data_IF_978490447821
#
_entry.id   IF_978490447821
#
_cell.length_a   1.000
_cell.length_b   1.000
_cell.length_c   1.000
_cell.angle_alpha   90.00
_cell.angle_beta   90.00
_cell.angle_gamma   90.00
#
_symmetry.space_group_name_H-M   'P 1'
#
loop_
_entity.id
_entity.type
_entity.pdbx_description
1 polymer ?
#
# COMPACT_ATOMS: atom_id res chain seq x y z
N UNK A 1 9.95 7.93 -25.33
CA UNK A 1 9.39 7.98 -24.26
C UNK A 1 9.55 6.73 -23.55
N UNK A 2 10.12 7.40 -22.33
CA UNK A 2 10.90 6.19 -21.23
C UNK A 2 9.67 5.72 -20.33
N UNK A 3 9.63 4.44 -20.01
CA UNK A 3 8.36 4.21 -18.76
C UNK A 3 9.30 3.24 -18.20
N UNK A 4 9.33 3.46 -16.38
CA UNK A 4 9.39 2.32 -15.81
C UNK A 4 8.15 1.89 -15.27
N UNK A 5 7.58 0.57 -15.02
CA UNK A 5 6.67 0.17 -14.91
C UNK A 5 6.98 -0.54 -12.99
N UNK A 6 6.07 -0.33 -12.38
CA UNK A 6 6.32 -0.69 -10.94
C UNK A 6 5.32 -1.44 -10.51
N UNK A 7 5.46 -3.20 -10.63
CA UNK A 7 4.00 -3.86 -9.90
C UNK A 7 4.51 -4.34 -8.50
N UNK A 8 3.64 -4.54 -7.72
CA UNK A 8 3.83 -4.99 -6.50
C UNK A 8 3.04 -5.37 -5.82
N UNK A 9 3.42 -7.27 -5.45
CA UNK A 9 2.17 -8.26 -5.13
C UNK A 9 2.29 -8.17 -3.49
N UNK A 10 1.31 -9.23 -3.24
CA UNK A 10 1.62 -9.67 -2.10
C UNK A 10 2.18 -11.40 -1.76
N UNK A 11 2.88 -11.36 -0.95
CA UNK A 11 3.54 -12.37 -0.43
C UNK A 11 4.13 -13.43 -1.32
N UNK A 12 5.15 -13.01 -2.47
CA UNK A 12 6.11 -13.66 -3.29
C UNK A 12 6.92 -13.92 -2.10
N UNK A 13 7.53 -15.07 -1.81
CA UNK A 13 8.37 -16.09 -1.36
C UNK A 13 10.26 -15.29 -2.24
N UNK A 14 11.04 -15.35 -1.32
CA UNK A 14 12.25 -14.94 -1.65
C UNK A 14 13.07 -16.40 -2.72
N UNK A 15 12.29 -17.08 -3.12
CA UNK A 15 12.77 -18.41 -3.76
C UNK A 15 11.66 -18.59 -4.93
N UNK A 16 10.38 -17.96 -4.74
CA UNK A 16 9.72 -18.31 -5.77
C UNK A 16 10.50 -17.43 -6.99
N UNK A 17 10.60 -18.33 -8.49
CA UNK A 17 10.94 -17.62 -9.60
C UNK A 17 9.56 -17.92 -10.81
N UNK A 18 8.89 -16.80 -11.48
CA UNK A 18 8.09 -16.58 -12.38
C UNK A 18 8.23 -17.46 -13.93
N UNK A 19 7.75 -18.34 -14.20
CA UNK A 19 7.53 -19.14 -14.92
C UNK A 19 8.43 -18.65 -16.53
N UNK A 20 8.52 -17.17 -16.77
CA UNK A 20 9.39 -16.76 -17.81
C UNK A 20 10.20 -15.62 -16.73
N UNK A 21 11.57 -16.46 -17.27
CA UNK A 21 12.68 -15.92 -16.74
C UNK A 21 12.69 -13.99 -17.08
N UNK A 22 13.65 -13.76 -15.72
CA UNK A 22 12.97 -12.56 -15.82
C UNK A 22 15.01 -12.19 -16.52
N UNK A 23 14.77 -11.10 -17.07
CA UNK A 23 16.33 -10.41 -17.72
C UNK A 23 17.20 -10.13 -16.65
N UNK A 24 16.43 -9.56 -15.09
CA UNK A 24 17.39 -9.62 -14.00
C UNK A 24 16.64 -9.75 -12.40
N UNK A 25 17.55 -10.29 -11.78
CA UNK A 25 16.96 -10.20 -10.28
C UNK A 25 17.61 -9.73 -8.85
N UNK A 26 16.83 -9.14 -7.98
CA UNK A 26 17.54 -9.53 -6.77
C UNK A 26 17.06 -9.35 -5.97
N UNK A 27 17.22 -9.79 -4.49
CA UNK A 27 17.13 -10.19 -3.06
C UNK A 27 16.78 -8.51 -2.49
N UNK A 28 15.90 -7.82 -2.23
CA UNK A 28 16.22 -6.74 -1.64
C UNK A 28 15.92 -6.95 0.09
N UNK A 29 16.47 -6.70 0.62
CA UNK A 29 16.53 -6.54 2.26
C UNK A 29 16.07 -5.51 2.96
N UNK A 30 14.86 -5.18 3.49
CA UNK A 30 14.46 -4.39 4.30
C UNK A 30 14.87 -3.39 5.18
N UNK A 31 15.22 -2.13 5.11
CA UNK A 31 15.72 -1.26 6.13
C UNK A 31 14.62 -0.44 7.03
N UNK A 32 13.59 -0.37 6.67
CA UNK A 32 12.49 0.28 7.45
C UNK A 32 12.10 -0.47 8.86
N UNK A 33 12.08 -0.06 9.66
CA UNK A 33 11.75 -0.17 11.66
C UNK A 33 10.23 -0.97 11.36
N UNK A 34 9.58 -1.00 10.93
CA UNK A 34 8.52 -0.85 11.38
C UNK A 34 7.45 -2.36 10.55
N UNK A 35 7.89 -2.59 9.61
CA UNK A 35 7.66 -3.39 8.11
C UNK A 35 6.17 -3.58 8.19
N UNK A 36 5.59 -1.93 8.03
CA UNK A 36 4.39 -2.10 7.62
C UNK A 36 4.37 -1.67 6.27
N UNK A 37 3.10 -2.24 5.36
CA UNK A 37 2.82 -2.05 4.04
C UNK A 37 2.97 -0.66 3.70
N UNK A 38 3.02 0.29 4.46
CA UNK A 38 2.96 1.99 4.52
C UNK A 38 5.00 2.16 3.98
N UNK A 39 5.75 1.61 4.42
CA UNK A 39 7.05 1.68 5.05
C UNK A 39 7.94 1.37 4.08
N UNK A 40 7.30 -0.14 3.66
CA UNK A 40 7.45 -0.68 2.27
C UNK A 40 7.44 -0.10 1.27
N UNK A 41 6.24 0.83 0.87
CA UNK A 41 6.18 1.61 0.00
C UNK A 41 6.82 2.89 -0.61
N UNK A 42 7.32 3.36 0.72
CA UNK A 42 8.03 4.64 0.81
C UNK A 42 9.56 4.52 0.43
N UNK A 43 9.95 2.83 1.44
CA UNK A 43 11.09 2.68 0.89
C UNK A 43 11.33 2.64 -0.74
N UNK A 44 10.74 1.58 -1.14
CA UNK A 44 10.42 1.64 -2.64
C UNK A 44 10.36 2.79 -3.26
N UNK A 45 10.09 3.97 -3.14
CA UNK A 45 9.92 4.94 -3.31
C UNK A 45 11.37 6.29 -2.72
N UNK A 46 12.09 5.04 -2.48
CA UNK A 46 13.46 6.34 -1.82
C UNK A 46 13.27 6.84 -0.46
N UNK A 47 12.23 6.94 0.25
CA UNK A 47 12.29 6.92 1.41
C UNK A 47 12.06 5.92 2.72
N UNK A 48 13.42 5.51 3.43
CA UNK A 48 13.39 4.97 4.35
C UNK A 48 13.07 5.28 5.73
N UNK A 49 12.19 4.33 6.71
CA UNK A 49 11.86 5.27 7.60
C UNK A 49 12.16 4.52 8.90
N UNK A 50 13.49 4.88 9.82
CA UNK A 50 13.91 4.59 10.81
C UNK A 50 12.92 4.75 12.34
N UNK A 51 12.26 5.50 11.97
CA UNK A 51 10.97 5.41 13.50
C UNK A 51 9.88 4.53 13.17
N UNK A 52 9.43 3.25 14.10
CA UNK A 52 8.32 2.76 13.98
C UNK A 52 6.98 3.70 13.85
N UNK A 53 6.04 3.36 13.67
CA UNK A 53 4.85 4.07 13.35
C UNK A 53 4.29 3.86 14.62
N UNK A 54 3.69 4.31 15.58
CA UNK A 54 2.94 4.27 16.51
C UNK A 54 1.89 3.09 16.09
N UNK A 55 1.80 1.67 16.92
CA UNK A 55 0.40 0.73 17.31
C UNK A 55 -0.45 1.31 18.65
N UNK A 56 -1.64 1.02 18.93
CA UNK A 56 -2.30 1.27 20.06
C UNK A 56 -3.25 -0.20 20.40
N UNK A 57 -2.05 -1.28 20.94
CA UNK A 57 -2.46 -2.42 21.26
C UNK A 57 -3.70 -2.29 22.28
N UNK A 58 -3.89 -1.35 23.44
CA UNK A 58 -4.24 -0.84 24.39
C UNK A 58 -5.47 -0.46 24.26
N UNK A 59 -5.64 -0.02 22.49
CA UNK A 59 -6.72 1.51 22.26
C UNK A 59 -6.03 2.51 22.47
N UNK A 60 -6.50 3.42 22.10
CA UNK A 60 -6.32 5.37 22.02
C UNK A 60 -6.25 5.45 23.20
N UNK A 61 -5.23 6.65 23.98
CA UNK A 61 -5.33 7.40 25.14
C UNK A 61 -6.38 7.65 24.89
N UNK A 62 -6.93 7.99 26.50
CA UNK A 62 -8.14 8.38 26.72
C UNK A 62 -8.55 10.35 26.51
N UNK A 63 -7.36 10.81 26.80
CA UNK A 63 -7.01 11.76 26.67
C UNK A 63 -7.25 12.53 24.96
N UNK A 64 -7.14 11.51 23.95
CA UNK A 64 -7.47 11.73 23.02
C UNK A 64 -8.62 11.06 22.49
N UNK A 65 -9.29 10.56 22.99
CA UNK A 65 -10.71 9.60 22.49
C UNK A 65 -11.65 11.07 23.36
N UNK A 66 -11.57 11.42 24.66
CA UNK A 66 -12.35 13.04 25.01
C UNK A 66 -12.42 14.41 24.13
N UNK A 67 -11.05 14.17 23.60
CA UNK A 67 -10.97 15.44 22.24
C UNK A 67 -11.94 15.02 21.01
N UNK A 68 -11.36 13.68 20.72
CA UNK A 68 -12.53 13.39 19.38
C UNK A 68 -13.75 13.46 19.93
N UNK A 69 -14.25 13.16 20.93
CA UNK A 69 -15.72 13.02 21.44
C UNK A 69 -16.63 14.33 21.78
N UNK A 70 -15.49 14.95 22.33
CA UNK A 70 -16.28 16.84 21.92
C UNK A 70 -16.26 17.08 20.60
N UNK A 71 -15.17 17.24 19.66
CA UNK A 71 -14.79 17.59 18.34
C UNK A 71 -15.80 16.87 17.56
N UNK A 72 -16.45 15.73 17.39
CA UNK A 72 -17.62 14.70 16.85
C UNK A 72 -18.86 14.96 17.55
N UNK A 73 -19.48 15.31 18.44
CA UNK A 73 -20.29 15.18 19.51
C UNK A 73 -20.78 13.93 19.40
N UNK A 74 -20.11 12.63 19.39
CA UNK A 74 -20.61 11.49 19.52
C UNK A 74 -19.88 10.62 20.14
N UNK A 75 -19.93 9.57 21.01
CA UNK A 75 -19.36 8.79 22.27
C UNK A 75 -18.57 7.64 21.16
N UNK A 76 -17.56 7.04 21.61
CA UNK A 76 -16.76 6.41 20.94
C UNK A 76 -17.00 4.72 21.50
N UNK A 77 -17.22 4.36 21.04
CA UNK A 77 -17.49 2.74 21.57
C UNK A 77 -16.25 1.79 21.03
N UNK A 78 -15.65 0.89 21.99
CA UNK A 78 -14.70 -0.35 21.36
C UNK A 78 -13.32 0.02 21.82
N UNK A 79 -12.56 1.29 20.89
CA UNK A 79 -11.23 1.44 21.28
C UNK A 79 -10.39 0.36 21.47
N UNK A 80 -10.41 -0.61 20.25
CA UNK A 80 -9.35 -1.73 20.96
C UNK A 80 -8.86 -2.47 19.65
N UNK A 81 -7.95 -2.86 19.45
CA UNK A 81 -7.95 -4.11 18.22
C UNK A 81 -8.91 -5.10 17.65
N UNK A 82 -9.50 -5.13 16.80
CA UNK A 82 -10.41 -5.79 16.62
C UNK A 82 -10.56 -6.74 15.20
N UNK A 83 -11.02 -7.45 14.82
CA UNK A 83 -11.37 -7.78 13.37
C UNK A 83 -12.25 -7.19 12.86
N UNK A 84 -12.17 -6.62 11.73
CA UNK A 84 -13.05 -5.85 11.08
C UNK A 84 -14.20 -6.34 10.42
N UNK A 85 -14.45 -7.81 11.04
CA UNK A 85 -15.66 -8.29 10.14
C UNK A 85 -16.36 -8.82 11.85
N UNK A 86 -15.70 -9.07 12.82
CA UNK A 86 -16.57 -9.59 13.98
C UNK A 86 -16.63 -8.43 14.30
N UNK A 87 -15.81 -6.82 14.28
CA UNK A 87 -16.90 -5.37 15.15
C UNK A 87 -18.16 -5.59 14.72
N UNK A 88 -18.52 -5.77 13.41
CA UNK A 88 -19.82 -5.12 13.29
C UNK A 88 -20.86 -6.50 13.76
N UNK A 89 -21.08 -7.46 13.74
CA UNK A 89 -21.46 -8.42 14.19
C UNK A 89 -21.74 -8.44 16.20
N UNK A 90 -20.66 -7.65 16.55
CA UNK A 90 -20.32 -7.60 18.09
C UNK A 90 -21.10 -6.28 18.56
N UNK A 91 -20.91 -4.94 17.53
CA UNK A 91 -21.06 -3.52 18.57
C UNK A 91 -22.19 -3.49 17.27
N UNK A 92 -22.32 -3.47 16.03
CA UNK A 92 -23.55 -3.21 15.06
C UNK A 92 -24.75 -2.65 15.92
N UNK A 93 -25.32 -3.64 16.21
CA UNK A 93 -26.23 -3.46 16.95
C UNK A 93 -26.31 -2.13 18.42
N UNK A 94 -25.08 -2.38 18.93
CA UNK A 94 -25.24 -1.32 20.11
C UNK A 94 -25.21 0.49 19.33
N UNK A 95 -24.23 0.35 18.39
CA UNK A 95 -24.01 1.60 17.33
C UNK A 95 -25.16 2.30 16.62
N UNK A 96 -26.27 0.99 16.64
CA UNK A 96 -27.70 1.08 15.69
C UNK A 96 -28.51 1.80 16.76
N UNK A 97 -28.60 1.47 17.96
CA UNK A 97 -29.42 2.24 19.06
C UNK A 97 -28.71 3.28 19.41
N UNK A 98 -27.65 3.58 19.95
CA UNK A 98 -26.82 4.58 20.70
C UNK A 98 -26.42 5.90 19.76
N UNK A 99 -25.97 5.45 18.29
CA UNK A 99 -25.02 6.33 17.79
C UNK A 99 -23.94 6.97 17.73
N UNK A 100 -23.10 6.03 19.10
CA UNK A 100 -21.61 6.12 19.57
C UNK A 100 -20.81 5.01 18.18
N UNK A 101 -19.77 6.22 17.74
CA UNK A 101 -19.08 5.52 16.76
C UNK A 101 -18.18 4.35 17.20
N UNK A 102 -18.12 3.32 16.44
CA UNK A 102 -17.32 2.38 16.42
C UNK A 102 -15.99 2.00 16.24
N UNK A 103 -14.91 3.00 16.96
CA UNK A 103 -13.50 3.11 16.91
C UNK A 103 -12.87 1.38 16.84
N UNK A 104 -11.99 1.23 16.12
CA UNK A 104 -11.25 -0.02 16.18
C UNK A 104 -9.59 0.46 15.36
N UNK A 105 -8.63 -0.81 16.38
CA UNK A 105 -7.47 -0.65 15.45
C UNK A 105 -7.04 -1.96 15.35
N UNK A 106 -5.99 -2.04 15.09
CA UNK A 106 -4.88 -3.53 14.52
C UNK A 106 -3.51 -3.31 15.57
N UNK A 107 -2.83 -5.05 14.47
CA UNK A 107 -1.64 -4.73 15.13
C UNK A 107 -0.82 -3.66 14.07
N UNK A 108 -1.36 -3.17 13.05
CA UNK A 108 -0.57 -2.23 12.05
C UNK A 108 -1.07 -0.72 13.31
N UNK A 109 -0.54 0.28 12.38
CA UNK A 109 -0.66 1.98 12.79
C UNK A 109 -1.59 1.99 12.25
N UNK A 110 -3.19 1.75 12.33
CA UNK A 110 -4.23 2.38 11.74
C UNK A 110 -5.60 2.70 12.92
N UNK A 111 -6.19 3.84 12.62
CA UNK A 111 -7.56 4.70 13.30
C UNK A 111 -8.63 3.92 12.46
N UNK A 112 -9.40 3.22 12.84
CA UNK A 112 -10.39 2.76 12.15
C UNK A 112 -11.85 3.50 12.70
N UNK A 113 -12.67 4.12 11.99
CA UNK A 113 -14.35 4.50 12.38
C UNK A 113 -15.12 3.86 11.38
N UNK A 114 -16.13 2.83 11.69
CA UNK A 114 -17.38 2.41 11.64
C UNK A 114 -18.85 3.08 12.19
N UNK A 115 -19.45 3.12 10.83
CA UNK A 115 -21.00 3.81 11.67
C UNK A 115 -21.76 3.41 10.31
N UNK A 116 -22.86 2.80 10.58
CA UNK A 116 -23.92 2.87 9.72
C UNK A 116 -24.74 3.75 8.83
N UNK A 117 -24.74 3.64 7.72
CA UNK A 117 -25.26 4.85 6.96
C UNK A 117 -26.47 5.45 7.31
N UNK A 118 -27.57 4.43 7.70
CA UNK A 118 -28.82 5.58 8.05
C UNK A 118 -28.55 5.87 9.76
N UNK A 119 -27.63 5.82 10.50
CA UNK A 119 -27.30 6.34 11.79
C UNK A 119 -26.71 7.72 11.76
N UNK A 120 -25.16 7.47 10.84
CA UNK A 120 -24.35 8.50 11.09
C UNK A 120 -24.03 9.05 8.91
N UNK A 121 -24.67 9.99 8.60
CA UNK A 121 -24.22 10.34 7.31
C UNK A 121 -23.13 9.99 6.72
N UNK A 122 -22.81 9.30 5.38
CA UNK A 122 -21.46 8.82 5.54
C UNK A 122 -20.30 10.25 4.89
N UNK A 123 -21.03 11.18 5.30
CA UNK A 123 -20.13 12.67 4.75
C UNK A 123 -19.76 13.26 5.94
N UNK A 124 -20.76 12.37 7.26
CA UNK A 124 -20.14 13.47 8.24
C UNK A 124 -19.63 11.99 8.97
N UNK A 125 -19.19 10.74 9.02
CA UNK A 125 -18.11 9.77 9.00
C UNK A 125 -16.49 10.12 8.14
N UNK A 126 -17.07 10.84 7.03
CA UNK A 126 -16.01 11.34 6.62
C UNK A 126 -15.25 12.58 7.20
N UNK A 127 -15.99 13.72 7.88
CA UNK A 127 -15.52 14.47 8.52
C UNK A 127 -14.87 14.12 10.13
N UNK A 128 -15.72 13.15 10.49
CA UNK A 128 -14.75 12.78 11.70
C UNK A 128 -13.87 11.93 11.95
N UNK A 129 -13.37 11.51 10.32
CA UNK A 129 -12.40 10.79 10.02
C UNK A 129 -10.82 12.00 9.94
N UNK A 130 -11.29 12.83 9.14
CA UNK A 130 -10.68 14.35 8.87
C UNK A 130 -10.16 14.91 10.12
N UNK A 131 -11.33 15.10 11.22
CA UNK A 131 -11.13 15.39 12.35
C UNK A 131 -10.12 14.43 13.18
N UNK A 132 -10.18 13.31 13.46
CA UNK A 132 -9.19 12.14 13.94
C UNK A 132 -7.57 12.61 12.97
N UNK A 133 -7.99 12.52 11.24
CA UNK A 133 -6.95 12.71 11.29
C UNK A 133 -5.99 14.04 11.63
N UNK A 134 -6.14 14.85 12.21
CA UNK A 134 -5.92 16.27 12.74
C UNK A 134 -5.26 16.59 13.89
N UNK A 135 -6.23 15.50 14.74
CA UNK A 135 -6.51 15.39 16.29
C UNK A 135 -4.52 13.86 16.16
N UNK A 136 -4.38 13.15 15.25
CA UNK A 136 -3.43 11.84 15.57
C UNK A 136 -2.47 12.79 15.00
N UNK A 137 -1.30 13.19 15.84
CA UNK A 137 -0.44 14.34 15.52
C UNK A 137 1.26 13.65 16.52
N UNK A 138 1.87 13.67 16.29
CA UNK A 138 3.52 13.40 17.42
C UNK A 138 3.07 12.27 17.49
N UNK A 139 3.29 11.79 18.71
CA UNK A 139 3.50 10.37 19.37
C UNK A 139 1.81 9.25 18.61
N UNK A 140 1.15 10.33 18.62
CA UNK A 140 -0.40 9.50 18.01
C UNK A 140 -0.46 9.51 16.21
N UNK A 141 0.50 10.14 16.01
CA UNK A 141 0.52 9.70 14.44
C UNK A 141 0.24 8.72 13.82
N UNK A 142 -0.61 7.97 13.48
CA UNK A 142 -1.12 6.90 13.01
C UNK A 142 -0.51 6.82 11.28
N UNK A 143 -0.58 5.48 10.67
CA UNK A 143 -0.14 5.73 9.32
C UNK A 143 -1.56 5.63 8.45
N UNK A 144 -2.57 5.41 9.03
CA UNK A 144 -3.54 5.85 8.17
C UNK A 144 -5.06 5.56 9.47
N UNK A 145 -6.12 6.76 8.65
CA UNK A 145 -7.37 7.23 9.38
C UNK A 145 -8.07 6.40 8.46
N UNK A 146 -9.13 5.14 8.69
CA UNK A 146 -10.06 4.64 7.54
C UNK A 146 -11.38 5.12 8.16
N UNK A 147 -12.39 5.65 7.21
CA UNK A 147 -13.73 5.24 7.04
C UNK A 147 -14.36 4.02 6.51
N UNK A 148 -15.21 3.28 7.60
CA UNK A 148 -16.26 2.16 7.46
C UNK A 148 -17.68 2.58 7.14
N UNK A 149 -17.88 2.79 6.53
CA UNK A 149 -19.53 3.04 6.46
C UNK A 149 -20.27 1.61 6.33
N UNK A 150 -21.21 0.85 7.00
CA UNK A 150 -21.85 -0.11 6.72
C UNK A 150 -23.33 0.27 6.83
N UNK A 151 -23.88 -0.84 6.40
CA UNK A 151 -25.12 -1.21 6.19
C UNK A 151 -25.86 -2.64 6.74
N UNK A 152 -26.97 -2.77 6.40
CA UNK A 152 -27.74 -4.09 6.85
C UNK A 152 -28.83 -3.61 7.98
N UNK A 153 -29.15 -4.71 8.92
CA UNK A 153 -29.83 -4.76 9.67
C UNK A 153 -28.92 -5.83 10.65
N UNK A 154 -29.68 -6.01 12.06
CA UNK A 154 -29.06 -6.73 13.36
C UNK A 154 -28.92 -7.99 12.86
N UNK A 155 -27.71 -8.74 13.16
CA UNK A 155 -27.11 -9.89 12.84
C UNK A 155 -26.71 -10.17 11.31
N UNK A 156 -26.73 -8.90 10.43
CA UNK A 156 -26.59 -8.99 8.96
C UNK A 156 -26.12 -7.38 8.75
N UNK A 157 -24.91 -7.46 9.08
CA UNK A 157 -24.11 -6.12 8.81
C UNK A 157 -22.90 -6.30 8.21
N UNK A 158 -23.17 -5.45 6.69
CA UNK A 158 -21.90 -5.36 5.72
C UNK A 158 -21.04 -4.42 5.97
N UNK A 159 -19.99 -4.43 5.38
CA UNK A 159 -19.23 -2.78 5.09
C UNK A 159 -19.49 -2.12 3.40
N UNK A 160 -19.84 -1.10 3.49
CA UNK A 160 -19.65 -0.17 1.81
C UNK A 160 -18.44 -0.01 1.34
N UNK A 161 -17.79 -1.14 0.93
CA UNK A 161 -16.34 -1.14 0.25
C UNK A 161 -16.51 0.22 -0.34
N UNK A 162 -17.06 0.30 -1.16
CA UNK A 162 -17.21 1.58 -2.55
C UNK A 162 -16.93 3.01 -1.39
N UNK A 163 -17.84 2.99 -0.14
CA UNK A 163 -17.30 4.52 0.11
C UNK A 163 -16.74 4.08 1.89
N UNK A 164 -16.06 2.97 1.34
CA UNK A 164 -14.58 3.32 2.18
C UNK A 164 -13.56 4.26 2.01
N UNK A 165 -12.74 5.37 2.69
CA UNK A 165 -12.40 6.18 2.34
C UNK A 165 -11.26 6.19 3.46
N UNK A 166 -9.60 6.18 2.92
CA UNK A 166 -8.64 5.96 3.55
C UNK A 166 -7.94 7.61 3.52
N UNK A 167 -7.49 8.66 4.87
CA UNK A 167 -6.65 9.64 5.19
C UNK A 167 -5.01 8.95 5.60
N UNK A 168 -4.15 8.87 4.67
CA UNK A 168 -3.01 8.72 4.86
C UNK A 168 -2.29 9.32 5.69
N UNK A 169 -1.26 9.41 6.47
CA UNK A 169 -0.20 10.05 6.91
C UNK A 169 0.83 10.57 5.44
N UNK A 170 0.61 11.51 5.12
CA UNK A 170 2.14 11.77 3.62
C UNK A 170 3.14 11.33 4.28
N UNK A 171 3.87 10.90 3.24
CA UNK A 171 5.69 10.72 3.45
C UNK A 171 6.18 11.65 4.27
N UNK A 172 7.07 11.34 5.34
CA UNK A 172 7.87 12.22 6.12
C UNK A 172 8.99 12.53 5.65
N UNK A 173 9.41 12.64 4.30
CA UNK A 173 10.34 13.57 3.18
C UNK A 173 10.26 13.05 1.94
N UNK A 174 10.97 13.46 0.91
CA UNK A 174 10.80 13.34 -0.60
C UNK A 174 10.43 11.80 -0.94
N UNK A 175 9.97 11.86 -2.16
CA UNK A 175 9.87 10.16 -2.81
C UNK A 175 10.30 10.68 -3.78
N UNK A 176 10.62 9.24 -5.12
CA UNK A 176 10.91 9.37 -6.05
C UNK A 176 9.37 10.17 -6.87
N UNK A 177 8.38 9.91 -6.54
CA UNK A 177 7.20 10.19 -6.93
C UNK A 177 7.50 11.94 -7.04
N UNK A 178 7.74 12.55 -5.59
CA UNK A 178 7.71 14.10 -5.68
C UNK A 178 9.12 14.41 -7.13
N UNK A 179 9.70 13.06 -6.92
CA UNK A 179 11.20 14.13 -7.97
C UNK A 179 10.56 13.82 -9.35
N UNK A 180 10.04 12.97 -9.54
CA UNK A 180 9.77 12.73 -11.35
C UNK A 180 8.31 13.78 -11.73
N UNK A 181 7.83 14.23 -10.49
CA UNK A 181 6.93 15.31 -10.42
C UNK A 181 6.96 16.98 -10.88
N UNK A 182 8.34 16.91 -10.36
CA UNK A 182 9.22 17.90 -10.41
C UNK A 182 9.75 18.49 -11.71
N UNK A 183 9.98 16.78 -12.48
CA UNK A 183 11.15 17.27 -13.65
C UNK A 183 9.46 16.75 -14.74
N UNK A 184 8.56 17.03 -14.42
CA UNK A 184 7.22 16.91 -15.62
C UNK A 184 7.14 15.45 -15.91
N UNK A 185 7.38 14.64 -15.56
CA UNK A 185 7.17 13.40 -15.51
C UNK A 185 6.01 12.67 -14.90
N UNK A 186 5.45 12.13 -15.82
CA UNK A 186 3.85 11.37 -15.71
C UNK A 186 4.49 10.39 -14.16
N UNK A 187 3.55 10.22 -13.01
CA UNK A 187 3.33 9.30 -12.68
C UNK A 187 1.85 8.74 -11.91
N UNK A 188 1.76 7.79 -13.08
CA UNK A 188 0.43 6.95 -12.83
C UNK A 188 0.42 5.96 -11.54
N UNK A 189 -0.64 5.79 -11.22
CA UNK A 189 -0.74 4.69 -10.11
C UNK A 189 -2.18 4.16 -10.14
N UNK A 190 -1.85 3.26 -9.73
CA UNK A 190 -2.85 1.97 -9.66
C UNK A 190 -3.07 1.25 -7.96
N UNK A 191 -4.19 0.68 -7.91
CA UNK A 191 -4.82 0.41 -6.55
C UNK A 191 -4.56 1.16 -5.30
N UNK A 192 -3.69 0.69 -4.34
CA UNK A 192 -3.62 1.58 -2.73
C UNK A 192 -2.45 2.86 -2.93
N UNK A 193 -1.78 2.54 -4.10
CA UNK A 193 -0.74 3.89 -3.80
C UNK A 193 -0.66 4.95 -3.93
N UNK A 194 -1.81 5.46 -4.11
CA UNK A 194 -2.48 7.00 -4.18
C UNK A 194 -3.07 7.28 -2.31
N UNK A 195 -3.70 6.44 -2.22
CA UNK A 195 -3.72 6.45 -0.38
C UNK A 195 -2.85 5.98 0.28
N UNK A 196 -1.77 5.14 -0.17
CA UNK A 196 -0.26 4.91 0.90
C UNK A 196 0.49 6.32 0.89
N UNK A 197 0.69 7.29 -0.53
CA UNK A 197 1.42 8.44 -0.75
C UNK A 197 0.35 9.56 -0.33
N UNK A 198 -0.71 9.42 0.33
CA UNK A 198 -1.90 10.94 0.68
C UNK A 198 -2.30 11.39 -0.88
N UNK A 199 -1.84 11.30 -1.71
CA UNK A 199 -1.89 11.41 -3.68
C UNK A 199 -0.90 12.66 -3.44
N UNK A 200 0.26 12.38 -2.81
CA UNK A 200 1.48 13.54 -2.92
C UNK A 200 2.31 13.07 -4.08
N UNK A 201 2.60 13.69 -5.63
CA UNK A 201 3.64 13.20 -6.07
C UNK A 201 2.90 12.52 -7.38
N UNK A 202 1.87 12.20 -7.42
CA UNK A 202 0.95 11.32 -8.57
C UNK A 202 0.11 12.66 -8.85
N UNK A 203 0.15 12.02 -10.40
CA UNK A 203 -0.48 12.73 -11.90
C UNK A 203 -1.53 12.14 -11.94
N UNK A 204 -1.55 11.08 -12.13
CA UNK A 204 -3.09 9.92 -12.20
C UNK A 204 -3.30 8.72 -11.67
N UNK A 205 -4.14 8.68 -11.23
CA UNK A 205 -4.91 6.93 -10.31
C UNK A 205 -5.80 6.46 -10.98
N UNK A 206 -6.36 5.05 -10.42
CA UNK A 206 -7.17 4.49 -10.24
C UNK A 206 -6.97 3.62 -9.37
N UNK A 207 -8.16 3.86 -8.59
CA UNK A 207 -8.45 2.69 -6.91
C UNK A 207 -8.16 1.15 -8.15
N UNK A 208 -8.58 -0.09 -7.29
CA UNK A 208 -8.59 -1.67 -7.57
C UNK A 208 -9.18 -2.07 -6.71
N UNK A 209 -9.87 -3.09 -7.35
CA UNK A 209 -11.03 -3.71 -5.85
C UNK A 209 -9.98 -5.38 -6.19
N UNK A 210 -8.82 -5.38 -5.87
CA UNK A 210 -7.85 -6.59 -6.06
C UNK A 210 -7.11 -6.79 -7.20
N UNK A 211 -6.69 -8.15 -7.12
CA UNK A 211 -5.59 -8.22 -8.12
C UNK A 211 -5.92 -7.95 -9.69
N UNK A 212 -7.37 -8.92 -9.81
CA UNK A 212 -7.37 -8.94 -11.61
C UNK A 212 -8.07 -7.25 -12.18
N UNK A 213 -8.39 -6.82 -11.26
CA UNK A 213 -9.25 -4.97 -11.74
C UNK A 213 -7.98 -4.18 -11.55
N UNK A 214 -7.08 -4.54 -10.74
CA UNK A 214 -6.23 -3.63 -10.80
C UNK A 214 -4.87 -3.98 -11.64
N UNK A 215 -4.72 -5.44 -11.95
CA UNK A 215 -4.06 -5.85 -13.39
C UNK A 215 -4.92 -5.05 -15.04
N UNK A 216 -6.19 -5.42 -15.00
CA UNK A 216 -6.63 -4.39 -16.28
C UNK A 216 -6.33 -2.94 -16.19
N UNK A 217 -6.85 -2.37 -14.94
CA UNK A 217 -6.14 -1.23 -14.62
C UNK A 217 -4.92 -0.42 -15.15
N UNK A 218 -3.81 -1.43 -15.04
CA UNK A 218 -2.24 -1.20 -14.95
C UNK A 218 -2.18 -1.74 -16.36
N UNK A 219 -2.33 -2.45 -17.03
CA UNK A 219 -2.64 -2.62 -18.64
C UNK A 219 -3.04 -1.90 -19.60
N UNK A 220 -4.38 -0.51 -19.07
CA UNK A 220 -4.95 0.26 -19.61
C UNK A 220 -4.19 1.07 -19.44
N UNK A 221 -3.42 1.84 -18.34
CA UNK A 221 -2.72 2.78 -18.51
C UNK A 221 -1.48 2.60 -19.41
N UNK A 222 -0.93 1.03 -19.58
CA UNK A 222 -0.11 0.64 -20.39
C UNK A 222 -0.25 1.35 -22.10
N UNK A 223 -1.20 1.08 -22.48
CA UNK A 223 -1.57 1.90 -23.75
C UNK A 223 -1.25 3.01 -23.65
N UNK A 224 -1.52 4.34 -22.80
CA UNK A 224 -0.86 5.00 -22.99
C UNK A 224 -0.10 5.72 -23.24
N UNK A 225 0.36 6.17 -24.20
CA UNK A 225 1.99 7.12 -24.59
C UNK A 225 2.18 8.35 -23.13
N UNK A 226 3.01 8.10 -22.61
CA UNK A 226 3.63 8.93 -21.10
C UNK A 226 5.10 8.60 -21.19
N UNK A 227 5.38 9.49 -20.28
CA UNK A 227 7.03 9.34 -19.87
C UNK A 227 6.93 9.67 -18.38
N UNK A 228 7.34 8.38 -17.76
CA UNK A 228 7.38 8.53 -16.67
C UNK A 228 7.15 7.16 -15.39
N UNK A 229 6.57 7.16 -14.52
CA UNK A 229 6.26 6.06 -13.96
C UNK A 229 4.71 5.17 -13.63
N UNK A 230 4.81 4.31 -13.58
CA UNK A 230 3.19 3.31 -13.63
C UNK A 230 3.62 2.83 -12.32
N UNK A 231 3.10 3.01 -11.03
CA UNK A 231 3.19 2.46 -10.00
C UNK A 231 1.83 1.71 -9.42
N UNK A 232 1.66 0.28 -9.55
CA UNK A 232 0.45 -0.81 -9.18
C UNK A 232 1.14 -1.26 -8.29
N UNK A 233 -0.06 -0.98 -7.62
CA UNK A 233 -0.53 -2.10 -6.19
C UNK A 233 -1.76 -3.25 -6.43
N UNK A 234 -1.37 -4.80 -6.98
CA UNK A 234 -1.89 -5.57 -7.37
C UNK A 234 -2.31 -6.67 -6.22
N UNK A 235 -2.17 -5.62 -4.78
CA UNK A 235 -2.67 -6.66 -3.48
C UNK A 235 -4.05 -7.10 -3.48
N UNK A 236 -4.06 -8.66 -3.24
CA UNK A 236 -5.54 -8.73 -2.53
C UNK A 236 -6.21 -8.51 -1.34
N UNK A 237 -6.85 -6.95 -0.87
CA UNK A 237 -7.22 -6.91 0.62
C UNK A 237 -6.78 -7.58 1.53
N UNK A 238 -6.19 -7.03 2.95
CA UNK A 238 -5.52 -7.33 4.14
C UNK A 238 -6.62 -8.73 4.81
N UNK A 239 -7.73 -8.68 4.43
CA UNK A 239 -8.66 -10.31 4.98
C UNK A 239 -8.26 -11.15 4.67
N UNK A 240 -8.00 -11.38 3.60
CA UNK A 240 -7.73 -12.75 2.63
C UNK A 240 -5.82 -13.03 3.32
N UNK A 241 -4.98 -11.97 3.11
CA UNK A 241 -3.50 -12.61 3.80
C UNK A 241 -3.62 -12.99 4.89
N UNK A 242 -4.20 -12.08 6.37
CA UNK A 242 -4.20 -12.66 7.58
C UNK A 242 -4.95 -13.90 7.44
N UNK A 243 -5.37 -14.96 6.74
CA UNK A 243 -6.28 -16.04 6.88
C UNK A 243 -5.50 -17.44 6.58
N UNK A 244 -4.61 -17.25 5.91
CA UNK A 244 -3.87 -18.29 5.43
C UNK A 244 -2.74 -17.60 4.30
N UNK A 245 -1.61 -17.05 4.99
CA UNK A 245 -0.51 -16.15 4.14
C UNK A 245 0.14 -17.53 3.09
N UNK A 246 0.52 -18.19 3.10
CA UNK A 246 1.18 -19.48 2.50
C UNK A 246 0.57 -19.62 1.01
N UNK A 247 -0.92 -20.00 1.18
CA UNK A 247 -1.78 -20.08 0.62
C UNK A 247 -1.96 -19.02 -0.41
N UNK A 248 -2.27 -17.90 -0.10
CA UNK A 248 -1.75 -16.16 -0.47
C UNK A 248 -0.96 -16.39 -1.46
N UNK A 249 0.08 -16.74 -1.12
CA UNK A 249 1.30 -16.22 -1.78
C UNK A 249 1.80 -16.69 -3.04
N UNK A 250 1.25 -18.46 -2.76
CA UNK A 250 1.08 -19.44 -3.82
C UNK A 250 0.05 -18.74 -5.17
N UNK A 251 -1.43 -18.53 -4.74
CA UNK A 251 -2.03 -17.95 -5.68
C UNK A 251 -1.43 -16.96 -6.62
N UNK A 252 -1.14 -16.12 -5.81
CA UNK A 252 -0.51 -14.81 -6.24
C UNK A 252 0.88 -15.25 -7.06
N UNK A 253 1.57 -15.78 -7.03
CA UNK A 253 2.46 -16.02 -7.77
C UNK A 253 2.21 -17.07 -8.80
N UNK A 254 0.93 -17.83 -8.83
CA UNK A 254 0.31 -18.35 -9.83
C UNK A 254 -0.43 -17.25 -10.86
N UNK A 255 -0.78 -16.22 -10.48
CA UNK A 255 -1.84 -14.99 -10.44
C UNK A 255 -0.76 -14.78 -11.25
N UNK A 256 0.27 -14.27 -11.21
CA UNK A 256 1.71 -13.62 -12.08
C UNK A 256 1.99 -14.36 -13.33
N UNK A 257 2.60 -15.46 -12.84
CA UNK A 257 2.62 -16.24 -13.78
C UNK A 257 1.99 -16.62 -15.15
N UNK A 258 0.39 -16.56 -15.02
CA UNK A 258 -0.85 -16.44 -15.77
C UNK A 258 -1.43 -15.11 -16.66
N UNK A 259 -0.60 -14.61 -15.86
CA UNK A 259 -0.57 -12.47 -16.60
C UNK A 259 0.61 -11.86 -16.93
N UNK A 260 1.42 -11.97 -16.21
CA UNK A 260 3.10 -11.67 -16.91
C UNK A 260 3.27 -11.62 -18.42
N UNK A 261 2.84 -13.01 -19.38
CA UNK A 261 2.66 -12.69 -20.92
C UNK A 261 2.04 -11.40 -21.02
N UNK A 262 0.74 -11.15 -20.45
CA UNK A 262 0.52 -10.02 -21.59
C UNK A 262 0.91 -8.94 -20.52
N UNK A 263 1.78 -8.47 -19.43
CA UNK A 263 2.26 -7.23 -19.31
C UNK A 263 3.80 -7.05 -19.88
N UNK A 264 4.36 -8.53 -20.23
CA UNK A 264 5.29 -8.31 -21.18
C UNK A 264 5.35 -7.89 -22.95
N UNK A 265 4.27 -8.61 -23.04
CA UNK A 265 3.42 -7.77 -24.74
C UNK A 265 2.77 -6.42 -24.52
N UNK A 266 2.58 -5.55 -23.74
CA UNK A 266 2.01 -4.70 -24.10
C UNK A 266 3.62 -3.28 -23.18
N UNK A 267 4.95 -4.17 -23.32
CA UNK A 267 5.52 -3.37 -23.36
C UNK A 267 6.69 -2.77 -24.37
N UNK A 268 6.49 -1.46 -24.42
CA UNK A 268 7.56 -0.86 -25.81
C UNK A 268 9.16 -1.23 -25.50
N UNK A 269 9.92 -0.78 -26.53
CA UNK A 269 11.49 -1.10 -26.63
C UNK A 269 11.97 -0.19 -25.37
N UNK A 270 11.72 1.13 -25.51
CA UNK A 270 11.72 1.94 -23.88
C UNK A 270 11.76 1.81 -22.88
N UNK A 271 10.49 0.59 -22.18
CA UNK A 271 9.76 0.62 -20.92
C UNK A 271 11.14 -1.03 -20.56
N UNK A 272 10.89 -0.50 -19.32
CA UNK A 272 11.25 -1.16 -18.12
C UNK A 272 10.14 -1.57 -17.16
N UNK A 273 10.15 -3.10 -16.71
CA UNK A 273 9.07 -3.63 -15.91
C UNK A 273 10.38 -4.03 -14.52
N UNK A 274 9.26 -3.77 -13.33
CA UNK A 274 10.06 -4.08 -12.09
C UNK A 274 8.70 -5.00 -11.20
N UNK A 275 8.70 -6.34 -10.75
CA UNK A 275 7.71 -6.66 -10.65
C UNK A 275 8.91 -6.98 -8.75
N UNK A 276 7.88 -6.57 -7.52
CA UNK A 276 8.38 -7.05 -6.45
C UNK A 276 7.41 -7.37 -5.27
N UNK A 277 7.43 -8.00 -4.57
CA UNK A 277 6.56 -7.84 -3.06
C UNK A 277 6.57 -7.22 -2.07
N UNK A 278 5.34 -6.78 -1.49
CA UNK A 278 5.85 -5.63 -0.41
C UNK A 278 5.72 -6.77 0.93
N UNK A 279 4.87 -7.74 0.67
CA UNK A 279 4.89 -8.25 2.01
C UNK A 279 5.72 -9.91 2.19
N UNK A 280 6.83 -10.47 2.47
CA UNK A 280 7.51 -11.65 2.85
C UNK A 280 7.49 -12.53 3.96
N UNK A 281 7.32 -13.52 3.25
CA UNK A 281 6.73 -14.83 4.39
C UNK A 281 8.13 -15.13 5.28
N UNK A 282 8.13 -14.58 6.36
CA UNK A 282 9.46 -15.25 7.02
C UNK A 282 8.56 -15.89 8.57
N UNK A 283 9.15 -17.12 8.28
CA UNK A 283 8.22 -17.78 9.25
C UNK A 283 9.11 -18.09 10.96
N UNK A 284 10.03 -17.38 11.08
CA UNK A 284 10.88 -16.71 12.04
C UNK A 284 11.14 -15.32 12.52
N UNK A 285 10.67 -15.12 13.53
CA UNK A 285 10.24 -13.79 14.53
C UNK A 285 12.05 -13.30 14.12
N UNK A 286 12.29 -12.15 13.51
CA UNK A 286 13.88 -11.80 14.14
C UNK A 286 14.73 -12.00 12.07
N UNK A 287 13.52 -13.25 11.16
CA UNK A 287 15.01 -12.82 10.04
C UNK A 287 14.42 -11.70 9.31
N UNK A 288 15.60 -11.22 8.32
CA UNK A 288 15.81 -10.29 7.56
C UNK A 288 14.97 -10.46 6.54
N UNK A 289 13.69 -9.48 6.07
CA UNK A 289 12.60 -9.20 5.59
C UNK A 289 13.18 -8.96 4.06
N UNK A 290 13.80 -10.54 3.08
CA UNK A 290 13.96 -10.32 2.36
C UNK A 290 12.70 -10.13 1.05
N UNK A 291 12.36 -9.38 -0.22
CA UNK A 291 11.59 -9.08 -0.86
C UNK A 291 12.62 -9.59 -2.80
N UNK A 292 12.08 -9.97 -2.85
CA UNK A 292 11.96 -10.69 -4.38
C UNK A 292 11.91 -9.87 -5.38
N UNK A 293 12.92 -9.39 -6.16
CA UNK A 293 12.75 -8.36 -7.68
C UNK A 293 13.01 -8.80 -8.65
N UNK A 294 11.80 -9.43 -9.86
CA UNK A 294 11.95 -9.54 -11.21
C UNK A 294 12.30 -8.24 -12.07
N UNK A 295 12.73 -8.35 -12.95
CA UNK A 295 13.28 -7.14 -13.55
C UNK A 295 13.01 -7.67 -15.07
N UNK A 296 11.98 -7.02 -16.10
CA UNK A 296 12.38 -7.00 -17.20
C UNK A 296 12.50 -6.28 -18.71
N UNK A 297 12.66 -5.87 -19.54
CA UNK A 297 12.60 -5.10 -20.85
C UNK A 297 14.35 -5.36 -21.55
N UNK A 298 14.17 -4.75 -22.56
CA UNK A 298 15.37 -4.36 -23.37
C UNK A 298 16.50 -3.59 -23.00
N UNK A 299 16.09 -2.53 -22.12
CA UNK A 299 17.09 -1.62 -21.50
C UNK A 299 17.77 -2.39 -20.19
N UNK A 300 17.47 -3.57 -19.82
CA UNK A 300 17.89 -4.48 -18.02
C UNK A 300 18.91 -5.41 -19.05
N UNK A 301 19.74 -5.80 -18.52
CA UNK A 301 21.37 -6.39 -18.91
C UNK A 301 20.34 -8.19 -18.22
N UNK A 302 20.73 -8.73 -19.22
CA UNK A 302 19.72 -9.99 -19.37
C UNK A 302 20.95 -11.05 -18.74
N UNK A 303 20.46 -12.28 -17.85
CA UNK A 303 21.21 -12.69 -17.35
C UNK A 303 21.57 -12.04 -16.06
N UNK A 304 21.52 -10.93 -15.53
CA UNK A 304 21.77 -10.34 -14.18
C UNK A 304 21.92 -11.02 -12.95
N UNK A 305 22.39 -11.67 -12.05
CA UNK A 305 21.88 -11.29 -10.96
C UNK A 305 22.82 -10.24 -10.00
N UNK A 306 21.68 -9.66 -9.00
CA UNK A 306 22.55 -8.86 -8.14
C UNK A 306 22.54 -9.45 -6.38
N UNK A 307 22.10 -10.27 -6.50
CA UNK A 307 22.34 -11.29 -5.33
C UNK A 307 21.47 -10.30 -3.99
N UNK A 308 21.83 -10.14 -3.05
CA UNK A 308 21.30 -9.48 -1.63
C UNK A 308 21.52 -7.72 -1.58
N UNK A 309 20.33 -7.37 -1.86
CA UNK A 309 20.50 -5.76 -1.62
C UNK A 309 20.22 -5.05 -0.77
N UNK A 310 20.95 -4.59 0.15
CA UNK A 310 20.46 -3.45 1.22
C UNK A 310 19.65 -2.45 0.99
N UNK A 311 18.58 -2.56 1.07
CA UNK A 311 17.32 -1.50 0.85
C UNK A 311 16.56 -1.85 -0.11
N UNK A 312 15.18 -1.45 -0.08
CA UNK A 312 14.11 -1.46 -1.40
C UNK A 312 14.41 -0.22 -1.97
N UNK A 313 15.14 0.71 -1.88
CA UNK A 313 15.29 2.00 -2.01
C UNK A 313 16.48 2.10 -2.97
N UNK A 314 16.81 0.90 -2.97
CA UNK A 314 17.39 0.71 -4.53
C UNK A 314 17.07 0.77 -5.97
N UNK A 315 15.74 0.58 -6.01
CA UNK A 315 14.67 0.28 -6.96
C UNK A 315 14.22 1.84 -7.56
N UNK A 316 14.08 2.61 -6.77
CA UNK A 316 13.72 4.09 -6.97
C UNK A 316 15.04 5.36 -7.28
N UNK A 317 16.41 4.65 -7.18
CA UNK A 317 17.53 5.09 -7.55
C UNK A 317 17.90 4.51 -8.98
N UNK A 318 17.10 3.68 -9.10
CA UNK A 318 17.61 2.88 -10.89
C UNK A 318 16.46 3.23 -11.65
N UNK A 319 14.78 3.57 -10.60
CA UNK A 319 13.92 4.28 -12.02
C UNK A 319 14.80 5.70 -11.85
N UNK A 320 14.60 6.62 -11.55
CA UNK A 320 15.01 7.38 -11.61
C UNK A 320 16.48 8.33 -12.30
N UNK A 321 17.36 6.88 -12.29
CA UNK A 321 18.26 6.99 -13.09
C UNK A 321 17.91 6.86 -15.07
N UNK A 322 17.15 5.79 -14.36
CA UNK A 322 16.31 5.57 -16.29
C UNK A 322 15.83 6.17 -16.58
N UNK A 323 14.53 6.55 -16.41
CA UNK A 323 13.82 8.60 -16.78
C UNK A 323 15.03 9.44 -16.54
N UNK A 324 16.26 10.03 -16.26
CA UNK A 324 17.21 10.73 -16.72
C UNK A 324 17.08 11.84 -15.35
N UNK A 325 16.13 11.30 -14.40
CA UNK A 325 15.97 12.18 -13.21
C UNK A 325 17.04 12.73 -12.35
N UNK A 326 17.76 13.84 -12.43
CA UNK A 326 18.81 14.33 -12.08
C UNK A 326 19.17 14.23 -10.11
N UNK A 327 17.98 14.34 -9.35
CA UNK A 327 18.10 14.22 -8.14
C UNK A 327 18.62 12.97 -7.75
N UNK A 328 18.97 12.43 -6.82
CA UNK A 328 19.29 11.69 -5.87
C UNK A 328 18.54 10.93 -5.15
N UNK A 329 17.72 10.27 -4.69
CA UNK A 329 16.67 9.79 -3.87
C UNK A 329 16.94 8.44 -3.68
N UNK A 330 17.27 7.84 -2.50
CA UNK A 330 17.03 6.14 -2.11
C UNK A 330 18.69 5.58 -1.87
N UNK A 331 18.74 4.52 -2.52
CA UNK A 331 19.62 3.87 -2.23
C UNK A 331 21.03 3.68 -3.21
N UNK A 332 21.76 2.78 -3.44
CA UNK A 332 22.61 2.57 -4.46
C UNK A 332 21.74 2.06 -5.95
N UNK A 333 21.89 2.52 -6.85
CA UNK A 333 21.78 2.08 -8.65
C UNK A 333 21.80 0.44 -8.88
N UNK A 334 20.86 -0.06 -9.05
CA UNK A 334 21.17 -1.42 -9.08
C UNK A 334 21.85 -1.76 -10.65
N UNK A 335 23.11 -2.50 -10.75
CA UNK A 335 23.70 -2.71 -11.91
C UNK A 335 23.05 -3.74 -12.98
N UNK A 336 21.61 -2.99 -13.48
CA UNK A 336 21.12 -4.03 -14.05
C UNK A 336 20.29 -2.51 -15.15
N UNK A 337 20.87 -2.07 -15.80
CA UNK A 337 20.89 -0.91 -16.61
C UNK A 337 21.92 -0.93 -17.64
N UNK A 338 21.30 -1.16 -19.02
CA UNK A 338 22.49 -1.17 -20.56
C UNK A 338 22.76 0.81 -20.30
#
# INVERSE_FOLDING_TARGET
MKRAILVVLDGIRPNDIPKIAPDAVASLQELSSDHSSITVFWELAGLVSYTPMPTFPNGFPKRFIKKFEEATGHHVIVNRPYSGSQVLDDFGGDHTRSGDLILFTSQESVFQLAAHEKVVPVEDLYKYCEIARKLLFGKLQVGQVIARPFTGDFGHYEYIEEKRRVYSMEPAGRTMLDALKDDDLDVFSVGKVIDIFAARGITDFERSDGFQDGLEKTLRFMEYDFNGLLFSDLSRGEALEKRNPVKTGTKNMEALDENLPKLLEELKDEDILFVTSRSTFSMKEGANRCHPLFMYGKNIVHGQNCGDVQGLNGVSATILKYLGVKERLGGPVLPVLK
#
